data_IF_487080205897
#
_entry.id   IF_487080205897
#
_cell.length_a   1.000
_cell.length_b   1.000
_cell.length_c   1.000
_cell.angle_alpha   90.00
_cell.angle_beta   90.00
_cell.angle_gamma   90.00
#
_symmetry.space_group_name_H-M   'P 1'
#
loop_
_entity.id
_entity.type
_entity.pdbx_description
1 polymer ?
#
# COMPACT_ATOMS: atom_id res chain seq x y z
N UNK A 1 -5.66 -21.12 2.23
CA UNK A 1 -5.38 -19.94 2.66
C UNK A 1 -4.21 -19.93 3.69
N UNK A 2 -2.91 -19.28 3.37
CA UNK A 2 -2.07 -19.03 4.25
C UNK A 2 -1.63 -17.39 4.30
N UNK A 3 -1.23 -16.94 5.39
CA UNK A 3 -0.46 -15.79 6.14
C UNK A 3 0.89 -15.54 6.60
N UNK A 4 0.96 -15.05 6.30
CA UNK A 4 2.76 -14.84 6.73
C UNK A 4 3.24 -13.70 6.82
N UNK A 5 3.93 -13.36 8.17
CA UNK A 5 4.47 -12.17 8.39
C UNK A 5 5.53 -11.74 8.32
N UNK A 6 6.25 -10.84 7.36
CA UNK A 6 7.81 -11.08 7.21
C UNK A 6 8.54 -9.70 8.39
N UNK A 7 9.55 -10.37 8.91
CA UNK A 7 10.44 -9.59 9.72
C UNK A 7 11.19 -9.33 8.94
N UNK A 8 11.80 -7.70 9.52
CA UNK A 8 13.39 -6.88 9.42
C UNK A 8 13.89 -6.81 10.18
N UNK A 9 15.63 -7.18 9.55
CA UNK A 9 16.60 -7.06 11.25
C UNK A 9 16.63 -6.09 11.74
N UNK A 10 16.26 -5.97 12.93
CA UNK A 10 16.26 -4.65 13.49
C UNK A 10 15.22 -4.52 14.05
N UNK A 11 14.13 -5.15 13.81
CA UNK A 11 12.93 -5.65 15.02
C UNK A 11 12.72 -5.27 16.35
N UNK A 12 14.40 -5.69 16.83
CA UNK A 12 14.46 -5.49 18.20
C UNK A 12 15.13 -4.31 18.89
N UNK A 13 15.62 -3.37 17.37
CA UNK A 13 15.60 -1.86 17.89
C UNK A 13 15.08 -1.30 17.80
N UNK A 14 14.53 -0.24 19.20
CA UNK A 14 13.42 0.77 18.99
C UNK A 14 13.62 1.84 18.47
N UNK A 15 14.96 2.23 17.87
CA UNK A 15 15.29 3.30 17.31
C UNK A 15 14.77 3.20 15.94
N UNK A 16 14.84 1.98 15.26
CA UNK A 16 13.90 2.16 14.10
C UNK A 16 12.59 1.29 13.62
N UNK A 17 11.97 2.01 13.29
CA UNK A 17 10.62 1.55 12.49
C UNK A 17 10.55 1.04 10.78
N UNK A 18 10.63 -0.30 11.10
CA UNK A 18 10.52 -1.04 10.01
C UNK A 18 9.13 -1.16 9.23
N UNK A 19 8.01 -1.02 9.68
CA UNK A 19 6.95 -1.20 9.34
C UNK A 19 6.34 -2.62 9.60
N UNK A 20 5.49 -2.81 8.72
CA UNK A 20 4.97 -4.41 8.34
C UNK A 20 4.64 -4.56 7.01
N UNK A 21 4.73 -5.89 6.90
CA UNK A 21 5.08 -6.77 6.09
C UNK A 21 4.13 -8.15 5.82
N UNK A 22 2.80 -8.24 5.24
CA UNK A 22 2.28 -9.32 5.46
C UNK A 22 1.81 -9.87 4.10
N UNK A 23 2.11 -11.13 3.85
CA UNK A 23 1.63 -12.04 2.44
C UNK A 23 0.37 -12.47 3.01
N UNK A 24 -0.32 -13.01 2.06
CA UNK A 24 -1.79 -13.59 2.13
C UNK A 24 -1.61 -14.49 0.40
N UNK A 25 -1.28 -15.37 0.88
CA UNK A 25 -1.56 -16.63 -0.05
C UNK A 25 -2.87 -17.27 -0.40
N UNK A 26 -3.53 -17.36 -1.42
CA UNK A 26 -4.78 -18.52 -1.23
C UNK A 26 -4.68 -19.44 -2.52
N UNK A 27 -2.97 -19.67 -2.90
CA UNK A 27 -2.68 -20.88 -3.46
C UNK A 27 -3.11 -20.61 -4.81
N UNK A 28 -3.54 -19.67 -5.77
CA UNK A 28 -3.21 -18.56 -6.62
C UNK A 28 -3.22 -17.54 -7.58
N UNK A 29 -3.11 -16.67 -6.12
CA UNK A 29 -2.92 -15.79 -5.91
C UNK A 29 -1.91 -15.01 -4.79
N UNK A 30 -0.73 -14.17 -4.91
CA UNK A 30 0.06 -13.50 -3.62
C UNK A 30 -0.61 -12.48 -3.41
N UNK A 31 -1.17 -11.98 -2.50
CA UNK A 31 -1.37 -10.80 -2.06
C UNK A 31 -0.42 -9.79 -0.69
N UNK A 32 0.03 -9.07 -1.53
CA UNK A 32 1.10 -8.50 -0.76
C UNK A 32 0.19 -6.91 0.57
N UNK A 33 0.50 -7.11 2.01
CA UNK A 33 -0.52 -6.37 2.96
C UNK A 33 0.34 -5.37 3.41
N UNK A 34 1.27 -3.72 2.55
CA UNK A 34 1.94 -2.98 3.47
C UNK A 34 3.16 -3.48 2.90
N UNK A 35 4.86 -2.74 2.78
CA UNK A 35 5.86 -3.39 2.54
C UNK A 35 6.60 -2.39 2.97
N UNK A 36 6.86 -1.95 4.39
CA UNK A 36 7.77 -1.05 4.91
C UNK A 36 9.30 -0.74 5.04
N UNK A 37 10.07 -1.71 4.49
CA UNK A 37 11.33 -1.57 3.78
C UNK A 37 11.33 -2.12 2.71
N UNK A 38 12.55 -1.97 2.50
CA UNK A 38 13.81 -2.86 1.25
C UNK A 38 13.56 -4.49 1.82
N UNK A 39 13.99 -4.37 3.29
CA UNK A 39 14.56 -5.77 3.21
C UNK A 39 13.07 -6.89 3.41
N UNK A 40 12.04 -6.01 3.76
CA UNK A 40 10.53 -6.90 3.48
C UNK A 40 10.64 -7.23 2.20
N UNK A 41 10.79 -5.93 1.11
CA UNK A 41 10.47 -6.24 -0.23
C UNK A 41 11.45 -7.49 -0.85
N UNK A 42 12.83 -7.47 -0.15
CA UNK A 42 13.64 -8.88 -0.67
C UNK A 42 13.38 -10.04 -0.06
N UNK A 43 12.54 -9.94 1.05
CA UNK A 43 12.00 -11.63 1.48
C UNK A 43 10.79 -11.89 0.73
N UNK A 44 9.67 -10.58 -0.14
CA UNK A 44 8.72 -10.58 -1.09
C UNK A 44 9.37 -11.77 -2.44
N UNK A 45 9.94 -11.05 -2.68
CA UNK A 45 10.41 -11.59 -3.99
C UNK A 45 11.02 -12.80 -3.75
N UNK A 46 11.76 -13.00 -2.68
CA UNK A 46 12.55 -14.53 -2.10
C UNK A 46 10.96 -15.41 -2.07
N UNK A 47 10.04 -14.71 -1.20
CA UNK A 47 8.92 -15.74 -1.27
C UNK A 47 8.11 -16.41 -2.78
N UNK A 48 8.27 -15.42 -3.43
CA UNK A 48 7.44 -15.18 -4.99
C UNK A 48 8.17 -16.37 -5.74
N UNK A 49 9.39 -16.55 -5.86
CA UNK A 49 10.39 -17.44 -6.14
C UNK A 49 9.95 -18.83 -5.91
N UNK A 50 10.45 -18.46 -4.54
CA UNK A 50 9.84 -20.23 -3.79
C UNK A 50 8.37 -21.06 -3.99
N UNK A 51 7.90 -20.20 -4.59
CA UNK A 51 6.28 -20.34 -4.61
C UNK A 51 5.81 -20.45 -6.62
N UNK A 52 6.52 -19.51 -7.13
CA UNK A 52 6.25 -19.42 -8.84
C UNK A 52 5.37 -18.55 -8.72
N UNK A 53 5.50 -17.46 -7.73
CA UNK A 53 4.69 -16.47 -8.37
C UNK A 53 5.43 -15.62 -9.53
N UNK A 54 4.95 -15.07 -10.33
CA UNK A 54 5.39 -14.17 -11.27
C UNK A 54 4.77 -12.50 -11.09
N UNK A 55 4.06 -12.56 -10.17
CA UNK A 55 3.26 -11.33 -10.07
C UNK A 55 2.54 -11.26 -8.75
N UNK A 56 2.36 -10.39 -8.06
CA UNK A 56 1.64 -9.87 -6.53
C UNK A 56 0.73 -8.71 -6.87
N UNK A 57 -0.12 -8.78 -6.41
CA UNK A 57 -1.29 -7.68 -6.26
C UNK A 57 -0.61 -7.03 -4.48
N UNK A 58 -0.90 -5.77 -4.60
CA UNK A 58 -0.43 -5.03 -3.32
C UNK A 58 -1.74 -3.84 -2.46
N UNK A 59 -1.81 -4.82 -1.35
CA UNK A 59 -2.74 -3.63 -0.43
C UNK A 59 -1.97 -2.64 0.21
N UNK A 60 -2.13 -1.08 0.04
CA UNK A 60 -1.41 -0.38 0.52
C UNK A 60 -2.37 0.21 1.82
N UNK A 61 -2.02 0.18 2.93
CA UNK A 61 -3.09 0.96 3.96
C UNK A 61 -2.82 2.66 4.08
N UNK A 62 -1.41 2.95 4.01
CA UNK A 62 -1.19 4.40 3.72
C UNK A 62 0.28 4.45 3.80
N UNK A 63 0.43 5.73 3.18
CA UNK A 63 1.85 6.27 2.90
C UNK A 63 2.61 6.52 3.28
N UNK A 64 2.52 6.48 4.50
CA UNK A 64 4.09 6.73 5.66
C UNK A 64 5.07 5.54 5.05
N UNK A 65 6.61 5.84 5.45
CA UNK A 65 7.30 5.61 5.28
C UNK A 65 7.74 3.98 5.41
N UNK A 66 7.22 3.65 7.03
CA UNK A 66 6.80 2.25 7.54
C UNK A 66 6.00 1.59 6.68
N UNK A 67 5.23 1.96 5.81
CA UNK A 67 4.17 1.03 4.89
C UNK A 67 4.63 1.08 3.28
N UNK A 68 5.55 2.12 3.16
CA UNK A 68 5.67 2.39 1.94
C UNK A 68 7.30 2.59 1.12
N UNK A 69 8.28 2.48 2.04
CA UNK A 69 9.42 2.35 1.47
C UNK A 69 9.90 1.37 1.12
N UNK A 70 9.02 -0.12 0.68
CA UNK A 70 9.56 -1.46 0.47
C UNK A 70 8.86 -1.14 -1.06
N UNK A 71 8.37 -1.02 -1.25
CA UNK A 71 7.35 -0.53 -2.88
C UNK A 71 8.12 -0.61 -3.93
N UNK A 72 9.04 1.15 -3.80
CA UNK A 72 10.12 1.03 -4.78
C UNK A 72 10.47 -0.21 -5.51
N UNK A 73 11.41 -0.82 -4.57
CA UNK A 73 12.11 -2.10 -5.19
C UNK A 73 11.20 -2.84 -5.31
N UNK A 74 9.78 -3.08 -5.17
CA UNK A 74 8.66 -4.77 -5.89
C UNK A 74 8.39 -3.83 -7.14
N UNK A 75 8.26 -2.53 -7.25
CA UNK A 75 8.37 -1.80 -8.65
C UNK A 75 9.41 -2.25 -10.16
N UNK A 76 10.58 -1.67 -9.34
CA UNK A 76 12.18 -2.15 -10.04
C UNK A 76 12.30 -3.15 -9.90
N UNK A 77 11.44 -4.52 -9.52
CA UNK A 77 12.01 -5.80 -9.81
C UNK A 77 10.50 -6.30 -10.74
N UNK A 78 9.82 -5.60 -11.30
CA UNK A 78 8.36 -5.75 -11.77
C UNK A 78 7.60 -6.56 -11.49
N UNK A 79 7.46 -7.22 -10.24
CA UNK A 79 6.67 -8.62 -10.05
C UNK A 79 5.34 -7.77 -8.95
N UNK A 80 4.84 -6.28 -9.17
CA UNK A 80 3.87 -6.11 -8.81
C UNK A 80 3.03 -6.12 -10.28
N UNK A 81 1.45 -6.25 -9.89
CA UNK A 81 0.17 -5.66 -11.19
C UNK A 81 -0.41 -4.73 -11.26
N UNK A 82 -0.74 -5.13 -9.65
CA UNK A 82 -1.96 -3.53 -9.15
C UNK A 82 -1.76 -3.29 -7.78
N UNK A 83 -2.10 -2.03 -7.69
CA UNK A 83 -1.86 -1.71 -6.11
C UNK A 83 -3.35 -0.82 -5.50
N UNK A 84 -3.87 -1.77 -4.64
CA UNK A 84 -5.09 -1.45 -3.92
C UNK A 84 -4.66 -0.07 -2.74
N UNK A 85 -5.22 0.76 -2.85
CA UNK A 85 -5.27 2.16 -1.81
C UNK A 85 -6.13 3.02 -1.75
N UNK A 86 -6.15 4.19 -0.53
CA UNK A 86 -7.39 5.25 -1.04
C UNK A 86 -6.44 6.36 -2.15
N UNK A 87 -7.45 6.16 -3.11
CA UNK A 87 -6.61 7.67 -4.06
C UNK A 87 -7.55 8.82 -3.07
N UNK A 88 -6.86 9.28 -1.96
CA UNK A 88 -6.97 10.56 -1.86
C UNK A 88 -7.22 11.99 -2.81
N UNK A 89 -6.36 12.29 -3.38
CA UNK A 89 -6.22 13.08 -4.41
C UNK A 89 -7.72 13.22 -5.50
N UNK A 90 -8.59 11.74 -5.54
CA UNK A 90 -9.66 11.54 -6.33
C UNK A 90 -10.79 12.87 -5.09
N UNK A 91 -11.07 12.41 -4.30
CA UNK A 91 -12.01 13.18 -3.22
C UNK A 91 -11.61 14.31 -2.48
N UNK A 92 -10.09 14.88 -2.99
CA UNK A 92 -9.57 15.94 -2.07
C UNK A 92 -10.61 17.28 -1.93
N UNK A 93 -10.89 17.58 -3.22
CA UNK A 93 -12.69 18.84 -3.17
C UNK A 93 -13.84 18.46 -1.60
N UNK A 94 -13.80 17.41 -1.25
CA UNK A 94 -14.68 16.51 -0.51
C UNK A 94 -14.51 16.83 0.76
N UNK A 95 -13.05 15.96 0.85
CA UNK A 95 -12.34 16.43 1.97
C UNK A 95 -12.02 17.44 2.91
N UNK A 96 -11.68 18.15 0.97
CA UNK A 96 -11.63 20.05 2.18
C UNK A 96 -12.77 20.50 2.30
N UNK A 97 -13.94 20.14 1.93
CA UNK A 97 -15.32 20.53 2.51
C UNK A 97 -15.17 19.89 4.18
N UNK A 98 -14.99 19.01 4.41
CA UNK A 98 -15.21 18.54 5.61
C UNK A 98 -13.80 18.44 6.81
N UNK A 99 -12.61 18.94 6.41
CA UNK A 99 -12.00 19.35 7.35
C UNK A 99 -12.38 20.59 7.62
N UNK A 100 -12.57 20.68 9.10
CA UNK A 100 -12.73 22.12 9.61
C UNK A 100 -11.36 22.03 10.65
N UNK A 101 -10.03 22.48 10.17
CA UNK A 101 -8.98 22.96 11.10
C UNK A 101 -8.44 24.25 11.15
N UNK A 102 -9.28 24.75 11.87
CA UNK A 102 -8.98 26.43 12.40
C UNK A 102 -7.78 27.08 12.31
N UNK A 103 -6.67 25.94 12.32
CA UNK A 103 -4.90 26.03 12.24
C UNK A 103 -4.43 26.27 11.16
N UNK A 104 -5.32 25.86 10.15
CA UNK A 104 -4.78 25.42 8.55
C UNK A 104 -5.16 25.92 7.52
N UNK A 105 -5.13 26.61 6.65
CA UNK A 105 -5.61 27.55 5.00
C UNK A 105 -6.42 26.03 4.33
N UNK A 106 -7.08 26.41 3.68
CA UNK A 106 -7.90 24.73 2.97
C UNK A 106 -6.67 24.85 1.56
N UNK A 107 -6.04 26.10 1.37
CA UNK A 107 -4.89 25.82 0.34
C UNK A 107 -3.69 24.78 0.66
N UNK A 108 -3.39 25.23 2.50
CA UNK A 108 -1.94 24.24 2.83
C UNK A 108 -2.06 23.23 3.17
N UNK A 109 -3.81 22.96 3.02
CA UNK A 109 -4.38 21.26 3.12
C UNK A 109 -4.54 20.33 2.00
N UNK A 110 -5.08 21.32 1.49
CA UNK A 110 -4.70 20.90 -0.37
C UNK A 110 -2.98 20.63 -0.86
N UNK A 111 -2.83 21.52 -0.61
CA UNK A 111 -1.01 20.96 -0.72
C UNK A 111 -0.28 20.26 -0.50
N UNK A 112 -0.72 19.63 1.12
CA UNK A 112 -0.20 18.46 1.93
C UNK A 112 -0.63 17.18 1.37
N UNK A 113 -1.98 17.11 0.97
CA UNK A 113 -2.44 16.63 0.30
C UNK A 113 -2.00 15.71 -0.95
N UNK A 114 -1.74 16.82 -1.48
CA UNK A 114 -1.14 16.38 -3.00
C UNK A 114 0.79 15.90 -2.78
N UNK A 115 1.15 16.17 -1.87
CA UNK A 115 2.47 15.88 -1.66
C UNK A 115 2.80 14.80 -0.91
N UNK A 116 1.81 14.19 -0.16
CA UNK A 116 1.91 12.71 0.24
C UNK A 116 1.37 12.24 -0.75
N UNK A 117 0.32 11.61 -1.45
CA UNK A 117 0.11 11.03 -2.85
C UNK A 117 0.70 11.32 -4.12
N UNK A 118 1.69 12.11 -4.39
CA UNK A 118 2.61 11.97 -5.40
C UNK A 118 2.91 10.83 -5.46
N UNK A 119 3.56 10.36 -4.38
CA UNK A 119 4.65 8.55 -4.82
C UNK A 119 3.82 7.65 -5.22
N UNK A 120 2.84 7.76 -4.62
CA UNK A 120 1.18 6.80 -4.90
C UNK A 120 0.70 6.93 -6.66
N UNK A 121 0.62 8.27 -7.14
CA UNK A 121 0.60 8.26 -8.36
C UNK A 121 1.48 7.96 -9.28
N UNK A 122 2.39 8.28 -9.34
CA UNK A 122 3.84 8.08 -9.94
C UNK A 122 3.88 6.25 -10.09
N UNK A 123 3.73 5.63 -9.12
CA UNK A 123 3.47 4.51 -9.74
C UNK A 123 2.47 4.16 -10.67
N UNK A 124 1.41 4.80 -11.26
CA UNK A 124 0.46 4.52 -11.82
C UNK A 124 1.00 4.63 -13.12
N UNK A 125 2.24 4.66 -13.57
CA UNK A 125 3.61 4.36 -14.70
C UNK A 125 3.17 2.96 -15.32
N UNK A 126 3.72 2.58 -14.10
CA UNK A 126 4.29 1.28 -13.75
C UNK A 126 3.24 -0.05 -13.52
N UNK A 127 2.33 0.36 -12.53
CA UNK A 127 1.26 -0.45 -12.10
C UNK A 127 -0.06 -0.04 -12.14
N UNK A 128 -1.32 -0.98 -12.48
CA UNK A 128 -2.69 -0.73 -12.20
C UNK A 128 -2.94 -0.08 -10.42
N UNK A 129 -3.29 1.43 -10.55
CA UNK A 129 -3.98 1.82 -9.26
C UNK A 129 -5.54 1.46 -9.39
N UNK A 130 -5.73 1.03 -7.95
CA UNK A 130 -7.10 0.31 -7.62
C UNK A 130 -7.68 1.40 -6.62
N UNK A 131 -8.69 1.99 -6.78
CA UNK A 131 -9.40 2.58 -5.59
C UNK A 131 -10.17 1.47 -4.50
N UNK A 132 -9.53 1.74 -3.20
CA UNK A 132 -10.23 0.74 -2.26
C UNK A 132 -11.46 1.07 -1.71
N UNK A 133 -11.86 2.16 -2.10
CA UNK A 133 -13.65 2.58 -2.38
C UNK A 133 -14.52 2.08 -3.45
N UNK A 134 -14.19 1.11 -4.58
CA UNK A 134 -14.55 1.06 -5.27
C UNK A 134 -14.13 -0.58 -5.53
N UNK A 135 -13.00 -1.05 -5.52
CA UNK A 135 -12.30 -2.15 -6.18
C UNK A 135 -11.85 -2.66 -4.77
N UNK A 136 -13.64 -3.24 -3.99
CA UNK A 136 -13.41 -3.85 -2.74
C UNK A 136 -12.64 -5.76 -3.03
N UNK A 137 -12.89 -6.23 -3.92
CA UNK A 137 -12.06 -7.73 -4.13
C UNK A 137 -11.05 -7.54 -4.78
N UNK A 138 -10.07 -7.76 -3.54
CA UNK A 138 -8.72 -7.93 -4.30
C UNK A 138 -8.23 -9.72 -5.01
N UNK A 139 -8.26 -10.54 -4.73
CA UNK A 139 -8.23 -11.66 -4.96
C UNK A 139 -9.48 -12.63 -4.49
N UNK A 140 -9.21 -13.99 -5.16
CA UNK A 140 -10.37 -15.04 -4.61
C UNK A 140 -10.30 -15.13 -3.23
N UNK A 141 -11.35 -14.92 -2.37
CA UNK A 141 -11.93 -14.67 -0.81
C UNK A 141 -11.13 -13.57 -0.05
N UNK A 142 -10.31 -13.09 -1.18
CA UNK A 142 -9.57 -11.75 -0.29
C UNK A 142 -10.47 -10.67 -0.93
N UNK A 143 -11.25 -9.76 0.52
CA UNK A 143 -11.48 -8.77 0.08
C UNK A 143 -11.13 -7.46 1.45
N UNK A 144 -11.42 -6.00 0.93
CA UNK A 144 -11.09 -4.84 1.71
C UNK A 144 -12.11 -4.58 2.05
N UNK A 145 -12.95 -4.70 3.45
CA UNK A 145 -13.86 -4.72 4.18
C UNK A 145 -14.26 -2.83 4.12
N UNK A 146 -13.63 -2.31 3.91
CA UNK A 146 -13.72 -0.72 4.34
C UNK A 146 -12.37 0.31 3.53
N UNK A 147 -12.72 1.72 3.90
CA UNK A 147 -13.69 1.97 4.47
C UNK A 147 -14.92 2.13 3.40
N UNK A 148 -16.25 2.31 3.61
CA UNK A 148 -17.40 2.47 3.06
C UNK A 148 -17.35 3.84 2.68
N UNK A 149 -17.88 4.37 1.62
CA UNK A 149 -17.84 5.53 1.38
C UNK A 149 -19.06 6.56 1.78
N UNK A 150 -19.88 6.12 3.42
CA UNK A 150 -21.16 6.87 4.13
C UNK A 150 -20.62 6.84 5.23
N UNK A 151 -19.09 6.97 5.77
CA UNK A 151 -18.43 7.71 6.90
C UNK A 151 -17.81 8.64 5.94
#
# INVERSE_FOLDING_TARGET
MEVTFLSASGYTDPSKNNGDCILVDNGSELVIYDCGCEEHARRVVEYMDEHAYSKAKLVLSHNDADHFDGIPYLIDQGVLSEVYTLLLLKYKDELLDRVNDKRRTRDSIARRIAEIYDNIYSLSEQVILKDIFTDTLVADEITIPGPDKEY
#
